data_IF_678390751548
#
_entry.id   IF_678390751548
#
_cell.length_a   1.000
_cell.length_b   1.000
_cell.length_c   1.000
_cell.angle_alpha   90.00
_cell.angle_beta   90.00
_cell.angle_gamma   90.00
#
_symmetry.space_group_name_H-M   'P 1'
#
loop_
_entity.id
_entity.type
_entity.pdbx_description
1 polymer ?
#
# COMPACT_ATOMS: atom_id res chain seq x y z
N UNK A 1 52.17 14.02 42.28
CA UNK A 1 53.57 13.92 41.23
C UNK A 1 53.91 12.98 40.54
N UNK A 2 54.81 13.37 39.79
CA UNK A 2 55.35 12.89 38.21
C UNK A 2 54.23 12.80 36.86
N UNK A 3 55.01 13.42 36.55
CA UNK A 3 55.20 14.44 35.50
C UNK A 3 55.89 13.18 34.08
N UNK A 4 55.48 13.66 33.05
CA UNK A 4 56.10 13.40 31.56
C UNK A 4 56.16 12.48 30.82
N UNK A 5 55.90 12.51 29.40
CA UNK A 5 56.21 11.58 28.30
C UNK A 5 55.78 12.00 27.10
N UNK A 6 56.04 13.00 26.60
CA UNK A 6 55.35 13.53 25.35
C UNK A 6 56.71 12.97 24.12
N UNK A 7 56.28 12.37 23.21
CA UNK A 7 57.47 12.10 22.14
C UNK A 7 56.44 12.52 20.45
N UNK A 8 56.46 13.49 19.77
CA UNK A 8 56.13 13.70 18.01
C UNK A 8 57.44 12.83 17.44
N UNK A 9 56.93 12.57 16.90
CA UNK A 9 57.89 12.46 15.23
C UNK A 9 57.24 12.65 14.04
N UNK A 10 57.79 13.63 13.18
CA UNK A 10 57.91 14.66 12.21
C UNK A 10 57.64 13.90 10.72
N UNK A 11 57.02 14.62 10.25
CA UNK A 11 56.95 14.60 8.99
C UNK A 11 57.76 14.13 7.69
N UNK A 12 57.57 13.55 6.85
CA UNK A 12 57.68 12.95 5.76
C UNK A 12 56.96 13.57 3.98
N UNK A 13 56.97 14.80 3.41
CA UNK A 13 56.92 14.81 1.96
C UNK A 13 57.42 14.70 1.27
N UNK A 14 56.76 13.47 0.14
CA UNK A 14 57.53 13.34 -0.72
C UNK A 14 56.42 13.84 -2.04
N UNK A 15 57.19 14.68 -2.55
CA UNK A 15 56.57 15.03 -3.61
C UNK A 15 56.81 14.57 -5.22
N UNK A 16 56.47 13.44 -5.82
CA UNK A 16 56.93 12.87 -7.08
C UNK A 16 55.80 13.82 -8.54
N UNK A 17 56.83 14.26 -8.66
CA UNK A 17 56.71 14.68 -10.30
C UNK A 17 56.43 13.20 -11.12
N UNK A 18 55.17 13.06 -12.01
CA UNK A 18 55.38 12.16 -12.89
C UNK A 18 54.88 13.11 -14.41
N UNK A 19 56.06 13.11 -14.89
CA UNK A 19 55.73 13.59 -16.15
C UNK A 19 54.28 13.31 -17.31
N UNK A 20 53.39 13.91 -18.22
CA UNK A 20 52.87 13.43 -18.81
C UNK A 20 53.11 13.55 -20.19
N UNK A 21 53.63 12.11 -20.73
CA UNK A 21 53.96 12.64 -22.10
C UNK A 21 52.41 12.17 -22.92
N UNK A 22 52.27 13.23 -23.70
CA UNK A 22 50.93 13.02 -24.74
C UNK A 22 51.45 11.62 -25.41
N UNK A 23 49.96 11.04 -25.98
CA UNK A 23 49.89 10.30 -27.13
C UNK A 23 48.25 10.78 -27.41
N UNK A 24 48.91 11.40 -28.52
CA UNK A 24 47.55 11.92 -29.61
C UNK A 24 47.00 10.71 -30.62
N UNK A 25 45.97 10.34 -30.15
CA UNK A 25 45.11 9.64 -30.88
C UNK A 25 43.61 10.06 -31.54
N UNK A 26 44.20 9.89 -32.95
CA UNK A 26 43.60 10.21 -34.06
C UNK A 26 41.83 10.15 -34.28
N UNK A 27 41.13 11.05 -34.33
CA UNK A 27 39.94 10.84 -34.12
C UNK A 27 39.50 10.46 -35.51
N UNK A 28 38.59 9.40 -35.97
CA UNK A 28 37.93 9.07 -37.26
C UNK A 28 37.10 10.13 -37.23
N UNK A 29 37.28 10.24 -38.33
CA UNK A 29 36.10 10.90 -39.52
C UNK A 29 35.00 10.82 -39.49
N UNK A 30 33.52 11.27 -39.00
CA UNK A 30 32.48 10.73 -39.78
C UNK A 30 31.98 10.46 -40.99
N UNK A 31 31.06 9.70 -41.36
CA UNK A 31 31.27 10.27 -42.71
C UNK A 31 29.12 10.63 -42.81
N UNK A 32 29.54 11.73 -43.93
CA UNK A 32 28.54 12.48 -44.33
C UNK A 32 27.23 11.94 -44.46
N UNK A 33 25.99 11.93 -43.85
CA UNK A 33 24.52 11.71 -43.94
C UNK A 33 24.15 11.95 -45.35
N UNK A 34 23.92 10.65 -45.89
CA UNK A 34 23.31 10.67 -47.54
C UNK A 34 21.52 10.64 -47.14
N UNK A 35 20.73 11.84 -47.56
CA UNK A 35 19.77 11.67 -48.09
C UNK A 35 19.26 10.51 -48.14
N UNK A 36 18.32 9.83 -47.40
CA UNK A 36 17.67 8.93 -46.99
C UNK A 36 16.04 9.64 -46.77
N UNK A 37 15.25 10.05 -48.03
CA UNK A 37 13.72 9.99 -47.68
C UNK A 37 13.04 9.11 -46.75
N UNK A 38 13.24 9.77 -45.28
CA UNK A 38 12.16 9.16 -44.38
C UNK A 38 10.86 9.05 -45.15
N UNK A 39 10.01 7.80 -45.61
CA UNK A 39 8.62 7.79 -45.36
C UNK A 39 8.21 8.18 -43.78
N UNK A 40 7.20 9.38 -43.56
CA UNK A 40 6.40 9.17 -42.57
C UNK A 40 5.76 7.91 -42.01
N UNK A 41 5.68 7.96 -40.70
CA UNK A 41 4.90 7.31 -39.96
C UNK A 41 3.39 7.22 -39.68
N UNK A 42 2.41 6.11 -40.55
CA UNK A 42 1.30 6.73 -40.91
C UNK A 42 0.89 6.95 -39.53
N UNK A 43 -0.23 8.11 -39.65
CA UNK A 43 -0.80 8.67 -37.91
C UNK A 43 -1.57 7.01 -37.90
N UNK A 44 -1.56 6.90 -36.81
CA UNK A 44 -2.48 5.76 -36.18
C UNK A 44 -3.88 6.46 -35.97
N UNK A 45 -4.88 6.80 -36.29
CA UNK A 45 -5.92 7.60 -36.08
C UNK A 45 -5.69 7.07 -34.21
N UNK A 46 -5.73 7.80 -33.52
CA UNK A 46 -6.59 8.04 -32.07
C UNK A 46 -7.71 6.77 -32.33
N UNK A 47 -7.90 5.96 -31.44
CA UNK A 47 -9.34 5.42 -31.92
C UNK A 47 -9.94 6.34 -30.63
N UNK A 48 -11.19 7.44 -31.08
CA UNK A 48 -11.79 7.72 -30.11
C UNK A 48 -12.50 6.89 -29.89
N UNK A 49 -12.25 5.90 -28.28
CA UNK A 49 -13.68 5.46 -27.86
C UNK A 49 -14.83 6.19 -27.70
N UNK A 50 -15.36 5.49 -28.68
CA UNK A 50 -16.80 5.98 -28.05
C UNK A 50 -17.27 5.45 -26.89
N UNK A 51 -18.00 6.22 -26.13
CA UNK A 51 -18.61 5.71 -24.67
C UNK A 51 -19.45 4.51 -25.33
N UNK A 52 -18.61 3.89 -25.18
CA UNK A 52 -19.73 1.97 -25.09
C UNK A 52 -20.48 2.03 -24.07
N UNK A 53 -21.56 1.70 -24.69
CA UNK A 53 -22.86 1.20 -23.41
C UNK A 53 -22.04 0.34 -22.58
N UNK A 54 -21.68 0.59 -20.87
CA UNK A 54 -21.04 0.15 -20.15
C UNK A 54 -22.10 -0.83 -19.77
N UNK A 55 -22.12 -2.06 -20.04
CA UNK A 55 -23.00 -3.33 -19.32
C UNK A 55 -23.06 -3.03 -17.95
N UNK A 56 -24.56 -2.65 -17.22
CA UNK A 56 -24.26 -2.53 -15.69
C UNK A 56 -24.25 -4.17 -15.27
N UNK A 57 -23.79 -4.59 -14.12
CA UNK A 57 -23.84 -5.76 -13.41
C UNK A 57 -25.51 -6.18 -13.51
N UNK A 58 -25.96 -7.64 -13.53
CA UNK A 58 -26.79 -8.00 -13.76
C UNK A 58 -27.01 -8.55 -12.17
N UNK A 59 -28.16 -7.57 -11.96
CA UNK A 59 -28.59 -7.76 -10.35
C UNK A 59 -29.92 -9.14 -10.24
N UNK A 60 -30.21 -9.73 -10.93
CA UNK A 60 -31.12 -10.77 -10.73
C UNK A 60 -30.82 -11.44 -9.62
N UNK A 61 -29.48 -11.36 -8.91
CA UNK A 61 -29.94 -11.78 -6.90
C UNK A 61 -29.05 -10.97 -6.34
N UNK A 62 -28.73 -10.79 -4.93
CA UNK A 62 -28.18 -10.16 -4.23
C UNK A 62 -27.11 -10.18 -4.30
N UNK A 63 -25.92 -10.00 -3.50
CA UNK A 63 -24.26 -9.76 -3.45
C UNK A 63 -24.36 -9.36 -2.38
N UNK A 64 -23.07 -10.32 -1.73
CA UNK A 64 -22.53 -10.67 -0.61
C UNK A 64 -21.10 -9.47 -0.24
N UNK A 65 -21.00 -8.83 0.10
CA UNK A 65 -19.81 -7.93 0.54
C UNK A 65 -19.67 -7.56 2.13
N UNK A 66 -18.34 -8.47 2.46
CA UNK A 66 -17.55 -8.08 3.85
C UNK A 66 -17.18 -6.92 4.03
N UNK A 67 -17.52 -6.17 4.95
CA UNK A 67 -16.41 -5.05 5.54
C UNK A 67 -15.97 -5.81 6.43
N UNK A 68 -14.78 -4.85 6.91
CA UNK A 68 -13.54 -5.13 8.06
C UNK A 68 -13.30 -3.96 8.40
N UNK A 69 -13.60 -4.22 10.33
CA UNK A 69 -13.36 -3.00 10.95
C UNK A 69 -11.34 -2.56 10.85
N UNK A 70 -11.60 -1.68 11.19
CA UNK A 70 -9.90 -1.07 10.65
C UNK A 70 -9.68 0.66 10.27
N UNK A 71 -9.99 1.17 11.02
CA UNK A 71 -9.71 2.57 10.78
C UNK A 71 -10.84 3.25 10.39
N UNK A 72 -10.36 4.49 9.30
CA UNK A 72 -11.82 4.85 8.65
C UNK A 72 -11.83 4.20 7.90
N UNK A 73 -11.94 3.38 6.98
CA UNK A 73 -12.04 2.11 6.38
C UNK A 73 -13.46 1.78 6.82
N UNK A 74 -13.40 1.50 8.36
CA UNK A 74 -14.84 1.26 8.71
C UNK A 74 -14.86 1.16 10.05
N UNK A 75 -15.69 1.78 10.95
CA UNK A 75 -15.88 1.86 12.12
C UNK A 75 -17.20 0.90 12.83
N UNK A 76 -16.92 -0.21 13.45
CA UNK A 76 -18.36 -0.89 13.76
C UNK A 76 -19.21 0.16 14.58
N UNK A 77 -19.00 0.61 15.27
CA UNK A 77 -19.20 1.49 16.31
C UNK A 77 -20.10 2.41 16.03
N UNK A 78 -19.58 2.89 14.81
CA UNK A 78 -20.64 4.12 14.27
C UNK A 78 -21.73 3.54 12.68
N UNK A 79 -20.76 2.51 12.22
CA UNK A 79 -21.30 2.02 11.28
C UNK A 79 -20.93 2.53 10.18
N UNK A 80 -20.03 3.95 10.11
CA UNK A 80 -19.61 4.53 8.64
C UNK A 80 -18.20 4.21 8.62
N UNK A 81 -17.50 5.09 7.42
CA UNK A 81 -16.24 4.90 7.03
C UNK A 81 -16.19 4.56 5.47
N UNK A 82 -14.90 4.16 4.95
CA UNK A 82 -14.66 4.71 3.36
C UNK A 82 -15.33 3.64 3.05
N UNK A 83 -14.96 2.25 3.17
CA UNK A 83 -15.92 1.14 2.29
C UNK A 83 -17.42 0.87 2.62
N UNK A 84 -18.01 1.50 3.10
CA UNK A 84 -19.32 1.66 3.73
C UNK A 84 -19.72 2.34 2.19
N UNK A 85 -18.89 3.96 2.34
CA UNK A 85 -19.40 4.92 1.46
C UNK A 85 -19.36 4.76 -0.16
N UNK A 86 -18.23 3.90 -0.69
CA UNK A 86 -18.08 3.41 -1.61
C UNK A 86 -18.89 2.02 -1.76
N UNK A 87 -19.42 1.44 -0.93
CA UNK A 87 -20.88 0.19 -1.19
C UNK A 87 -21.97 0.47 -1.49
N UNK A 88 -22.78 1.90 -0.86
CA UNK A 88 -23.28 2.68 -1.05
C UNK A 88 -23.48 3.28 -2.13
N UNK A 89 -22.57 3.95 -2.40
CA UNK A 89 -22.59 4.50 -4.21
C UNK A 89 -22.28 3.38 -5.08
N UNK A 90 -21.74 2.27 -5.13
CA UNK A 90 -22.08 0.95 -5.85
C UNK A 90 -23.58 0.68 -6.06
N UNK A 91 -24.67 0.52 -4.98
CA UNK A 91 -25.79 0.36 -4.57
C UNK A 91 -26.55 1.28 -5.34
N UNK A 92 -26.21 2.67 -5.33
CA UNK A 92 -26.32 3.81 -5.81
C UNK A 92 -26.88 4.13 -7.66
N UNK A 93 -25.53 3.64 -7.85
CA UNK A 93 -25.36 3.36 -9.50
C UNK A 93 -25.77 1.81 -10.60
N UNK A 94 -25.86 0.99 -9.45
CA UNK A 94 -26.28 -0.34 -10.13
C UNK A 94 -27.58 -0.45 -9.81
N UNK A 95 -28.38 0.22 -8.81
CA UNK A 95 -29.49 -0.72 -8.23
C UNK A 95 -29.20 -1.83 -7.90
N UNK A 96 -28.10 -2.86 -7.81
CA UNK A 96 -28.27 -4.05 -7.17
C UNK A 96 -28.25 -4.01 -5.56
N UNK A 97 -28.71 -5.31 -5.18
CA UNK A 97 -29.10 -5.58 -3.71
C UNK A 97 -27.74 -5.87 -3.14
N UNK A 98 -26.64 -5.24 -1.70
CA UNK A 98 -25.72 -5.34 -1.33
C UNK A 98 -26.19 -5.76 -0.13
N UNK A 99 -25.89 -7.09 0.75
CA UNK A 99 -26.06 -7.41 2.01
C UNK A 99 -24.50 -7.36 2.42
N UNK A 100 -24.33 -6.48 3.41
CA UNK A 100 -23.29 -5.99 4.07
C UNK A 100 -23.21 -6.84 5.15
N UNK A 101 -21.96 -7.32 5.47
CA UNK A 101 -21.55 -8.01 6.96
C UNK A 101 -20.07 -8.28 7.18
N UNK A 102 -20.08 -7.48 8.52
CA UNK A 102 -18.55 -7.12 9.02
C UNK A 102 -18.09 -8.43 9.59
N UNK A 103 -17.05 -8.92 9.24
CA UNK A 103 -16.23 -9.93 9.35
C UNK A 103 -14.75 -9.62 9.58
N UNK A 104 -14.12 -10.88 10.40
CA UNK A 104 -12.43 -10.63 10.65
C UNK A 104 -11.68 -10.86 9.09
N UNK A 105 -10.77 -9.85 9.13
CA UNK A 105 -10.13 -10.28 7.42
C UNK A 105 -9.69 -11.42 7.20
N UNK A 106 -9.48 -12.07 7.97
CA UNK A 106 -9.05 -13.84 7.50
C UNK A 106 -10.32 -14.64 6.97
N UNK A 107 -11.72 -14.31 7.69
CA UNK A 107 -12.81 -14.90 7.32
C UNK A 107 -13.07 -14.47 6.05
N UNK A 108 -13.34 -12.91 5.67
CA UNK A 108 -13.24 -12.27 4.62
C UNK A 108 -12.48 -13.09 3.25
N UNK A 109 -11.27 -13.28 3.15
CA UNK A 109 -10.72 -13.85 2.31
C UNK A 109 -11.01 -15.63 2.78
N UNK A 110 -11.36 -16.51 3.17
CA UNK A 110 -11.88 -17.72 2.90
C UNK A 110 -13.01 -17.69 2.47
N UNK A 111 -13.83 -16.61 3.00
CA UNK A 111 -15.12 -16.69 1.85
C UNK A 111 -15.03 -16.41 0.55
N UNK A 112 -14.30 -15.48 0.22
CA UNK A 112 -14.08 -15.24 -1.07
C UNK A 112 -13.31 -15.97 -1.84
N UNK A 113 -12.26 -17.02 -1.51
CA UNK A 113 -11.82 -18.58 -1.95
C UNK A 113 -13.01 -19.45 -2.52
N UNK A 114 -13.79 -19.33 -1.37
CA UNK A 114 -14.98 -20.49 -1.55
C UNK A 114 -16.04 -20.07 -2.49
N UNK A 115 -16.31 -18.98 -2.71
CA UNK A 115 -17.50 -18.60 -3.33
C UNK A 115 -18.54 -18.11 -2.68
N UNK A 116 -18.87 -18.05 -1.04
CA UNK A 116 -19.24 -17.72 0.05
C UNK A 116 -19.60 -16.81 -0.35
N UNK A 117 -18.72 -15.82 -0.17
CA UNK A 117 -18.95 -14.19 -0.23
C UNK A 117 -18.53 -13.52 -1.72
N UNK A 118 -19.28 -12.97 -2.52
CA UNK A 118 -19.08 -11.65 -3.52
C UNK A 118 -17.30 -10.91 -3.76
N UNK A 119 -17.88 -10.03 -2.60
CA UNK A 119 -16.71 -8.94 -2.39
C UNK A 119 -16.35 -8.45 -1.30
N UNK A 120 -15.22 -7.86 -0.97
CA UNK A 120 -14.60 -7.22 0.01
C UNK A 120 -14.21 -5.99 -0.81
N UNK A 121 -13.81 -4.69 0.32
CA UNK A 121 -13.23 -3.31 -0.24
C UNK A 121 -11.98 -3.83 0.19
N UNK A 122 -11.12 -2.25 -0.46
CA UNK A 122 -9.60 -2.13 0.06
C UNK A 122 -9.30 -3.31 0.41
N UNK A 123 -8.98 -3.91 -0.66
CA UNK A 123 -7.90 -5.29 -0.26
C UNK A 123 -7.00 -4.69 -1.12
N UNK A 124 -5.62 -5.73 -1.06
CA UNK A 124 -4.23 -5.63 -2.04
C UNK A 124 -4.17 -7.23 -2.59
N UNK A 125 -3.66 -6.82 -4.01
CA UNK A 125 -3.46 -8.72 -4.36
C UNK A 125 -2.19 -9.04 -3.95
N UNK A 126 -2.06 -10.22 -4.29
CA UNK A 126 -0.68 -11.35 -4.16
C UNK A 126 -1.08 -12.42 -4.61
N UNK A 127 -0.10 -13.26 -5.22
CA UNK A 127 0.56 -14.44 -6.00
C UNK A 127 -0.86 -15.75 -5.42
N UNK A 128 -1.24 -15.54 -4.31
CA UNK A 128 -2.08 -16.61 -3.67
C UNK A 128 -3.69 -15.99 -3.66
N UNK A 129 -3.69 -14.91 -3.99
CA UNK A 129 -5.34 -14.23 -3.68
C UNK A 129 -5.62 -14.47 -5.32
N UNK A 130 -4.77 -13.66 -5.89
CA UNK A 130 -5.08 -13.95 -7.53
C UNK A 130 -6.04 -14.77 -7.76
N UNK A 131 -5.22 -16.00 -7.82
CA UNK A 131 -5.59 -17.57 -7.99
C UNK A 131 -6.90 -17.33 -7.70
N UNK A 132 -7.93 -16.81 -6.83
CA UNK A 132 -9.21 -16.97 -6.39
C UNK A 132 -10.28 -15.71 -6.82
N UNK A 133 -9.51 -14.78 -6.68
CA UNK A 133 -9.84 -13.06 -6.80
C UNK A 133 -9.56 -12.09 -7.69
N UNK A 134 -10.62 -11.38 -8.67
CA UNK A 134 -10.09 -10.60 -9.33
C UNK A 134 -10.33 -8.72 -8.63
N UNK A 135 -9.28 -8.37 -8.74
CA UNK A 135 -9.33 -6.34 -8.32
C UNK A 135 -9.70 -5.70 -9.15
N UNK A 136 -10.17 -4.60 -8.44
CA UNK A 136 -10.93 -3.08 -9.23
C UNK A 136 -10.06 -2.07 -8.33
N UNK A 137 -8.94 -1.91 -8.60
CA UNK A 137 -8.03 -0.45 -7.83
C UNK A 137 -8.67 0.60 -7.77
N UNK A 138 -8.56 1.29 -7.03
CA UNK A 138 -9.40 2.72 -6.55
C UNK A 138 -8.59 3.57 -5.78
N UNK A 139 -7.51 2.80 -4.83
CA UNK A 139 -6.97 3.69 -3.63
C UNK A 139 -5.24 2.97 -4.40
N UNK A 140 -4.11 3.87 -3.45
CA UNK A 140 -3.56 3.41 -3.73
C UNK A 140 -2.67 4.11 -2.13
N UNK A 141 -1.80 3.55 -1.46
CA UNK A 141 -1.37 4.19 -0.09
C UNK A 141 0.14 3.44 0.58
N UNK A 142 0.80 4.32 1.09
CA UNK A 142 1.69 3.35 2.20
C UNK A 142 1.99 3.26 3.32
N UNK A 143 2.55 2.14 3.46
CA UNK A 143 2.55 1.29 5.08
C UNK A 143 3.84 2.04 5.89
N UNK A 144 3.97 1.92 7.13
CA UNK A 144 3.98 2.75 7.97
C UNK A 144 4.96 1.92 9.40
N UNK A 145 5.76 1.72 9.73
CA UNK A 145 6.10 1.00 11.07
C UNK A 145 5.69 2.27 12.34
N UNK A 146 5.01 1.92 13.35
CA UNK A 146 4.02 2.54 14.32
C UNK A 146 5.38 1.91 15.46
N UNK A 147 6.21 3.03 16.20
CA UNK A 147 6.88 2.26 16.83
C UNK A 147 7.19 3.11 18.39
N UNK A 148 7.04 2.16 19.47
CA UNK A 148 7.43 2.76 20.83
C UNK A 148 8.67 3.63 20.90
N UNK A 149 9.03 4.64 21.06
CA UNK A 149 9.67 5.67 21.73
C UNK A 149 10.79 5.57 22.19
N UNK A 150 10.45 4.42 23.75
CA UNK A 150 11.21 3.69 24.43
C UNK A 150 12.02 3.04 23.74
N UNK A 151 11.51 2.41 22.95
CA UNK A 151 12.41 1.09 21.94
C UNK A 151 14.02 1.68 21.29
N UNK A 152 14.04 3.38 21.43
CA UNK A 152 15.00 4.15 20.76
C UNK A 152 15.61 3.34 19.84
N UNK A 153 14.55 3.46 18.34
CA UNK A 153 14.86 3.08 16.79
C UNK A 153 14.78 3.98 16.19
N UNK A 154 15.50 4.38 14.76
CA UNK A 154 15.45 5.36 14.62
C UNK A 154 14.89 5.00 13.20
N UNK A 155 15.03 3.99 12.27
CA UNK A 155 14.40 3.49 11.21
C UNK A 155 14.36 1.29 11.58
N UNK A 156 13.69 1.51 10.49
CA UNK A 156 13.31 -0.32 10.12
C UNK A 156 14.05 -1.40 10.05
N UNK A 157 15.12 -0.77 9.68
CA UNK A 157 16.10 -1.67 9.60
C UNK A 157 16.98 -1.57 11.08
N UNK A 158 17.09 -1.00 12.39
CA UNK A 158 17.33 -1.10 13.67
C UNK A 158 16.38 -1.80 13.99
N UNK A 159 15.13 -1.60 13.78
CA UNK A 159 14.05 -2.41 14.25
C UNK A 159 14.25 -4.02 14.46
N UNK A 160 14.79 -4.44 13.31
CA UNK A 160 14.86 -5.79 12.57
C UNK A 160 16.04 -6.41 13.42
N UNK A 161 17.38 -5.60 13.53
CA UNK A 161 18.74 -5.83 14.30
C UNK A 161 18.47 -6.24 15.82
N UNK A 162 17.41 -5.14 16.49
CA UNK A 162 17.27 -5.31 17.80
C UNK A 162 16.27 -6.29 18.11
N UNK A 163 16.85 -7.71 18.42
CA UNK A 163 16.38 -9.16 18.86
C UNK A 163 15.06 -9.15 19.69
N UNK A 164 15.00 -8.40 20.49
CA UNK A 164 13.95 -7.66 21.94
C UNK A 164 12.55 -7.66 21.56
N UNK A 165 13.01 -6.73 20.64
CA UNK A 165 11.61 -6.17 20.03
C UNK A 165 10.50 -6.99 19.51
N UNK A 166 9.24 -7.07 19.56
CA UNK A 166 8.14 -7.57 18.74
C UNK A 166 7.21 -6.66 18.30
N UNK A 167 6.61 -7.34 17.16
CA UNK A 167 5.96 -6.78 16.17
C UNK A 167 4.49 -7.23 16.12
N UNK A 168 3.24 -6.15 16.33
CA UNK A 168 1.97 -6.46 16.11
C UNK A 168 1.11 -6.71 15.18
N UNK A 169 0.81 -8.01 14.31
CA UNK A 169 -0.18 -7.83 13.11
C UNK A 169 -1.14 -8.08 13.09
N UNK A 170 -1.91 -7.41 12.31
CA UNK A 170 -3.01 -8.10 12.02
C UNK A 170 -3.47 -9.33 11.08
N UNK A 171 -4.10 -10.63 11.37
CA UNK A 171 -4.24 -11.84 11.15
C UNK A 171 -4.36 -11.79 9.69
N UNK A 172 -3.46 -12.15 8.90
CA UNK A 172 -4.05 -12.24 7.52
C UNK A 172 -3.92 -10.63 6.35
N UNK A 173 -3.30 -9.96 7.03
CA UNK A 173 -3.13 -8.75 6.68
C UNK A 173 -1.63 -9.01 5.44
N UNK A 174 -1.68 -8.18 4.41
CA UNK A 174 -0.26 -8.31 3.50
C UNK A 174 -0.23 -6.23 3.02
N UNK A 175 1.26 -6.30 2.86
CA UNK A 175 1.36 -5.10 3.07
C UNK A 175 2.14 -4.88 1.45
N UNK A 176 3.47 -3.92 1.51
CA UNK A 176 4.04 -4.00 0.46
C UNK A 176 5.43 -4.86 0.27
N UNK A 177 6.17 -5.22 -0.42
CA UNK A 177 7.17 -5.89 -0.89
C UNK A 177 8.15 -5.97 0.22
N UNK A 178 8.59 -4.94 0.88
CA UNK A 178 9.85 -4.62 1.67
C UNK A 178 9.09 -4.71 3.12
N UNK A 179 7.33 -4.38 3.45
CA UNK A 179 7.03 -4.22 4.84
C UNK A 179 6.80 -5.78 4.55
N UNK A 180 6.48 -6.77 3.58
CA UNK A 180 5.61 -8.41 3.73
C UNK A 180 7.42 -9.00 3.93
N UNK A 181 8.48 -8.48 3.78
CA UNK A 181 9.87 -9.06 3.74
C UNK A 181 10.28 -8.86 5.07
N UNK A 182 10.20 -7.27 5.92
CA UNK A 182 10.17 -7.43 7.01
C UNK A 182 9.52 -7.78 8.13
N UNK A 183 8.04 -8.37 7.67
CA UNK A 183 7.47 -9.46 8.91
C UNK A 183 7.83 -10.65 8.34
N UNK A 184 7.96 -11.55 7.51
CA UNK A 184 8.48 -12.63 7.30
C UNK A 184 9.80 -12.82 8.11
N UNK A 185 10.48 -11.86 7.88
CA UNK A 185 11.94 -11.86 8.89
C UNK A 185 11.88 -12.35 10.05
N UNK A 186 10.76 -11.43 10.68
CA UNK A 186 10.40 -11.29 12.26
C UNK A 186 9.70 -12.71 12.21
N UNK A 187 8.82 -13.07 11.82
CA UNK A 187 8.09 -14.41 11.64
C UNK A 187 9.50 -15.81 12.12
N UNK A 188 10.15 -15.26 11.07
CA UNK A 188 11.15 -16.71 11.20
C UNK A 188 11.70 -16.57 12.65
N UNK A 189 11.65 -15.86 13.66
CA UNK A 189 12.48 -15.07 14.29
C UNK A 189 11.80 -15.25 15.79
N UNK A 190 9.97 -15.75 15.51
CA UNK A 190 9.07 -15.83 16.52
C UNK A 190 8.79 -14.43 17.18
N UNK A 191 8.84 -13.43 16.72
CA UNK A 191 8.69 -12.12 17.00
C UNK A 191 7.61 -11.09 16.86
N UNK A 192 6.56 -11.77 16.07
CA UNK A 192 5.00 -11.46 15.45
C UNK A 192 4.18 -11.78 16.43
N UNK A 193 3.19 -11.19 17.10
CA UNK A 193 2.38 -11.20 17.72
C UNK A 193 0.94 -11.49 17.20
N UNK A 194 0.18 -11.72 16.43
CA UNK A 194 -1.10 -11.52 16.10
C UNK A 194 -2.04 -11.47 16.39
N UNK A 195 -3.11 -9.79 16.19
CA UNK A 195 -4.48 -10.08 16.60
C UNK A 195 -5.37 -9.51 15.27
N UNK A 196 -6.71 -10.05 15.90
CA UNK A 196 -7.87 -9.61 15.10
C UNK A 196 -8.23 -8.82 14.26
N UNK A 197 -8.00 -7.42 15.06
CA UNK A 197 -7.96 -6.34 14.72
C UNK A 197 -7.61 -5.03 15.56
N UNK A 198 -6.96 -3.81 14.99
CA UNK A 198 -6.39 -2.84 15.75
C UNK A 198 -6.59 -2.77 17.05
N UNK A 199 -7.50 -2.71 17.39
CA UNK A 199 -7.73 -2.17 19.45
C UNK A 199 -7.01 -2.93 19.93
N UNK A 200 -7.35 -4.13 19.94
CA UNK A 200 -6.30 -5.21 20.98
C UNK A 200 -4.73 -4.37 20.12
N UNK A 201 -4.24 -4.55 19.25
CA UNK A 201 -3.53 -3.90 18.91
C UNK A 201 -2.44 -3.04 20.03
N UNK A 202 -3.40 -1.74 19.89
CA UNK A 202 -3.05 -0.60 20.16
C UNK A 202 -3.00 -0.77 22.05
N UNK A 203 -3.61 -1.56 22.50
CA UNK A 203 -4.17 -2.00 24.06
C UNK A 203 -2.28 -2.90 24.32
N UNK A 204 -1.87 -3.66 23.46
CA UNK A 204 -0.92 -4.25 23.71
C UNK A 204 0.37 -3.55 23.19
N UNK A 205 0.71 -2.40 22.67
CA UNK A 205 1.62 -1.98 22.27
C UNK A 205 1.67 -0.75 23.42
N UNK A 206 0.95 -0.16 23.47
CA UNK A 206 1.23 0.86 24.88
C UNK A 206 1.43 0.06 26.31
N UNK A 207 0.89 -0.94 26.34
CA UNK A 207 1.19 -2.25 27.42
C UNK A 207 2.72 -2.28 27.67
N UNK A 208 3.16 -2.20 26.62
CA UNK A 208 4.71 -2.61 26.11
C UNK A 208 5.07 -4.38 25.87
N UNK A 209 4.00 -5.06 25.24
CA UNK A 209 3.96 -6.68 25.32
C UNK A 209 4.60 -6.51 23.81
N UNK A 210 4.28 -5.23 22.82
CA UNK A 210 5.16 -5.02 21.50
C UNK A 210 5.58 -3.93 21.18
N UNK A 211 6.69 -3.99 20.81
CA UNK A 211 7.11 -2.64 20.71
C UNK A 211 7.04 -1.59 19.22
N UNK A 212 6.71 -2.27 18.38
CA UNK A 212 6.00 -1.71 17.45
C UNK A 212 4.72 -2.39 16.69
N UNK A 213 3.59 -1.84 15.46
CA UNK A 213 2.52 -2.75 14.66
C UNK A 213 2.88 -1.73 12.93
N UNK A 214 2.44 -2.54 12.46
CA UNK A 214 2.41 -1.63 10.85
C UNK A 214 1.57 -1.11 10.61
N UNK A 215 0.92 0.12 10.22
CA UNK A 215 -0.20 1.21 10.15
C UNK A 215 -0.16 1.70 8.67
N UNK A 216 -1.40 2.49 8.79
CA UNK A 216 -1.72 3.10 7.20
C UNK A 216 -2.41 4.29 7.81
N UNK A 217 -2.30 5.36 6.74
CA UNK A 217 -3.26 6.13 6.93
C UNK A 217 -4.50 6.56 7.10
N UNK A 218 -5.36 5.33 7.16
CA UNK A 218 -6.69 4.91 7.67
C UNK A 218 -6.84 4.81 9.34
N UNK A 219 -5.16 4.73 9.79
CA UNK A 219 -5.09 4.47 11.69
C UNK A 219 -4.46 5.84 11.89
N UNK A 220 -4.06 6.95 11.24
CA UNK A 220 -4.02 8.44 11.61
C UNK A 220 -4.85 9.30 12.91
N UNK A 221 -6.41 8.95 12.52
CA UNK A 221 -6.88 9.45 13.90
C UNK A 221 -6.70 9.12 14.59
N UNK A 222 -6.31 7.85 14.98
CA UNK A 222 -6.28 6.83 16.42
C UNK A 222 -5.07 7.74 16.92
N UNK A 223 -4.16 7.10 16.09
CA UNK A 223 -2.66 8.10 16.36
C UNK A 223 -2.67 9.20 16.85
N UNK A 224 -3.29 10.09 16.17
CA UNK A 224 -3.60 11.61 16.61
C UNK A 224 -3.63 11.71 18.29
N UNK A 225 -4.67 10.72 18.79
CA UNK A 225 -4.69 10.35 19.96
C UNK A 225 -3.18 11.09 21.44
N UNK A 226 -4.09 11.42 22.28
CA UNK A 226 -2.57 12.04 22.84
C UNK A 226 -1.49 11.18 23.48
N UNK A 227 -2.06 9.90 23.74
CA UNK A 227 -1.54 9.09 24.66
C UNK A 227 -0.69 7.86 23.53
N UNK A 228 -0.70 7.97 22.71
CA UNK A 228 -0.16 7.32 21.23
C UNK A 228 1.31 8.34 20.32
N UNK A 229 0.57 9.31 20.21
CA UNK A 229 0.80 10.31 19.77
C UNK A 229 2.31 10.62 20.88
N UNK A 230 2.15 10.78 21.97
CA UNK A 230 3.55 11.04 22.60
C UNK A 230 4.26 9.53 23.04
N UNK A 231 3.87 8.31 23.15
CA UNK A 231 4.90 7.70 23.18
C UNK A 231 5.67 6.43 21.93
N UNK A 232 5.09 7.25 20.69
CA UNK A 232 5.15 6.43 19.64
C UNK A 232 5.92 7.71 18.39
N UNK A 233 6.34 6.88 17.36
CA UNK A 233 7.09 7.76 16.21
C UNK A 233 6.80 6.89 15.10
N UNK A 234 6.54 7.12 13.88
CA UNK A 234 6.35 6.78 12.66
C UNK A 234 7.35 6.79 11.38
N UNK A 235 7.80 5.56 11.23
CA UNK A 235 8.88 5.44 10.40
C UNK A 235 8.50 4.81 8.86
N UNK A 236 8.88 5.33 8.27
CA UNK A 236 8.15 4.59 6.77
C UNK A 236 8.85 3.74 6.19
N UNK A 237 8.08 2.78 5.64
CA UNK A 237 8.87 1.66 4.69
C UNK A 237 9.44 2.02 3.07
N UNK A 238 10.14 2.05 2.72
CA UNK A 238 10.42 1.82 1.44
C UNK A 238 10.07 1.40 0.09
N UNK A 239 8.59 0.92 0.61
CA UNK A 239 8.01 0.38 -0.74
C UNK A 239 7.12 2.12 -1.76
N UNK A 240 6.89 1.42 -3.17
CA UNK A 240 5.88 2.19 -3.27
C UNK A 240 4.47 2.18 -2.65
N UNK A 241 3.71 3.17 -3.31
CA UNK A 241 2.35 3.30 -2.63
C UNK A 241 1.60 2.04 -3.17
N UNK A 242 0.64 1.20 -2.25
CA UNK A 242 0.57 -0.08 -2.53
C UNK A 242 -1.21 0.02 -3.17
N UNK A 243 -1.58 -0.53 -4.58
CA UNK A 243 -2.57 -0.35 -4.58
C UNK A 243 -3.56 -1.02 -4.11
N UNK A 244 -5.17 -0.71 -3.90
CA UNK A 244 -5.80 -1.09 -2.81
C UNK A 244 -7.65 -1.18 -3.80
N UNK A 245 -8.48 -2.08 -3.51
CA UNK A 245 -9.64 -2.05 -4.92
C UNK A 245 -10.04 -2.78 -3.86
N UNK A 246 -12.01 -2.89 -4.94
CA UNK A 246 -12.80 -3.76 -4.39
C UNK A 246 -12.33 -5.54 -4.88
N UNK A 247 -11.81 -6.12 -4.32
CA UNK A 247 -12.06 -7.33 -4.33
C UNK A 247 -13.15 -8.27 -4.84
N UNK A 248 -12.96 -9.51 -5.55
CA UNK A 248 -13.94 -10.23 -6.84
C UNK A 248 -13.60 -11.49 -6.38
N UNK A 249 -14.81 -12.38 -6.25
CA UNK A 249 -14.62 -13.51 -6.30
C UNK A 249 -14.61 -14.33 -7.03
N UNK A 250 -14.26 -14.54 -8.14
CA UNK A 250 -13.89 -15.49 -9.23
C UNK A 250 -14.69 -16.65 -9.28
N UNK A 251 -14.95 -17.35 -8.01
CA UNK A 251 -15.82 -18.77 -7.66
C UNK A 251 -17.30 -17.98 -8.15
N UNK A 252 -18.13 -16.90 -7.10
CA UNK A 252 -19.34 -16.90 -6.99
C UNK A 252 -19.74 -15.91 -8.15
N UNK A 253 -18.28 -15.32 -8.94
CA UNK A 253 -19.48 -14.20 -10.32
C UNK A 253 -18.18 -14.41 -11.10
N UNK A 254 -19.36 -14.92 -12.81
CA UNK A 254 -18.62 -15.00 -14.02
C UNK A 254 -17.93 -13.48 -13.95
N UNK A 255 -17.53 -14.35 -15.72
CA UNK A 255 -16.36 -13.17 -16.29
C UNK A 255 -17.23 -11.90 -16.34
N UNK A 256 -18.27 -11.92 -17.02
CA UNK A 256 -19.30 -10.63 -17.34
C UNK A 256 -19.35 -10.13 -15.91
N UNK A 257 -19.73 -10.25 -14.87
CA UNK A 257 -19.74 -9.67 -13.81
C UNK A 257 -18.78 -8.93 -13.17
N UNK A 258 -18.12 -10.02 -13.06
CA UNK A 258 -16.35 -9.08 -12.66
C UNK A 258 -16.33 -7.95 -13.64
N UNK A 259 -16.21 -8.12 -15.06
CA UNK A 259 -16.11 -6.90 -15.81
C UNK A 259 -16.81 -6.09 -15.64
N UNK A 260 -18.20 -5.72 -15.29
CA UNK A 260 -19.08 -5.41 -15.19
C UNK A 260 -19.14 -4.54 -13.95
N UNK A 261 -18.63 -5.01 -12.65
CA UNK A 261 -18.46 -4.71 -11.19
C UNK A 261 -17.03 -3.35 -11.29
N UNK A 262 -16.17 -3.66 -12.59
CA UNK A 262 -14.73 -3.69 -12.73
C UNK A 262 -15.02 -1.77 -13.39
N UNK A 263 -16.09 -2.44 -14.11
CA UNK A 263 -16.20 -1.21 -15.05
C UNK A 263 -17.03 0.61 -13.91
N UNK A 264 -17.63 -0.05 -13.26
CA UNK A 264 -18.60 0.34 -12.00
C UNK A 264 -17.45 1.25 -10.95
N UNK A 265 -16.73 0.89 -10.43
CA UNK A 265 -15.21 1.44 -9.75
C UNK A 265 -14.59 1.94 -10.70
N UNK A 266 -14.61 1.74 -12.18
CA UNK A 266 -13.87 2.70 -13.01
C UNK A 266 -14.57 3.73 -13.30
N UNK A 267 -15.94 3.64 -13.31
CA UNK A 267 -16.61 5.02 -13.38
C UNK A 267 -16.79 5.97 -12.12
N UNK A 268 -16.50 5.59 -10.86
CA UNK A 268 -16.35 5.87 -9.33
C UNK A 268 -15.04 7.22 -9.67
N UNK A 269 -14.19 6.10 -10.28
CA UNK A 269 -12.37 7.18 -10.36
C UNK A 269 -12.97 8.04 -11.56
N UNK A 270 -13.26 7.76 -12.74
CA UNK A 270 -13.15 8.71 -13.59
C UNK A 270 -13.91 10.13 -13.13
N UNK A 271 -15.20 9.65 -12.81
CA UNK A 271 -16.16 11.11 -12.82
C UNK A 271 -15.77 11.35 -11.52
N UNK A 272 -14.40 11.35 -10.55
CA UNK A 272 -14.37 12.06 -9.28
C UNK A 272 -14.89 11.73 -8.29
N UNK A 273 -15.52 10.55 -8.17
CA UNK A 273 -16.63 10.45 -7.08
C UNK A 273 -15.71 9.70 -5.88
N UNK A 274 -14.47 8.96 -6.37
CA UNK A 274 -14.19 8.09 -5.58
C UNK A 274 -13.00 9.02 -4.58
N UNK A 275 -12.80 10.39 -4.71
CA UNK A 275 -11.81 11.13 -4.71
C UNK A 275 -12.58 12.38 -3.44
N UNK A 276 -13.68 12.10 -4.22
CA UNK A 276 -14.85 13.59 -3.10
C UNK A 276 -15.24 12.47 -1.97
N UNK A 277 -15.81 10.56 -2.13
CA UNK A 277 -15.33 9.96 -0.58
C UNK A 277 -14.03 10.25 0.00
N UNK A 278 -12.95 9.86 -0.17
CA UNK A 278 -12.21 9.84 0.37
C UNK A 278 -12.19 11.50 1.13
N UNK A 279 -12.26 12.64 0.61
CA UNK A 279 -12.19 13.85 1.06
C UNK A 279 -13.40 13.86 2.02
N UNK A 280 -13.93 13.17 2.63
CA UNK A 280 -15.05 13.15 3.77
C UNK A 280 -14.17 13.18 4.90
N UNK A 281 -12.93 12.18 4.96
CA UNK A 281 -12.25 11.13 6.01
C UNK A 281 -11.20 12.19 6.24
N UNK A 282 -10.25 12.15 4.83
CA UNK A 282 -8.71 13.19 5.01
C UNK A 282 -8.66 14.48 4.07
N UNK A 283 -7.73 15.38 4.19
CA UNK A 283 -7.39 16.50 3.47
C UNK A 283 -7.23 15.63 2.03
N UNK A 284 -7.88 17.12 1.03
CA UNK A 284 -7.89 17.24 -0.26
C UNK A 284 -6.70 16.63 -0.93
N UNK A 285 -5.82 17.08 -0.50
CA UNK A 285 -3.95 16.88 -1.07
C UNK A 285 -4.05 15.61 -0.62
N UNK A 286 -4.03 14.93 0.45
CA UNK A 286 -4.08 13.31 0.86
C UNK A 286 -5.31 12.55 0.08
N UNK A 287 -6.23 13.42 0.32
CA UNK A 287 -6.99 12.07 -0.64
C UNK A 287 -6.86 12.03 -2.05
N UNK A 288 -6.47 13.03 -2.83
CA UNK A 288 -6.16 13.07 -4.28
C UNK A 288 -5.05 12.21 -4.66
N UNK A 289 -3.71 12.55 -3.62
CA UNK A 289 -2.84 11.24 -3.52
C UNK A 289 -3.09 9.90 -3.76
N UNK A 290 -4.35 9.93 -2.79
CA UNK A 290 -4.73 8.07 -2.78
C UNK A 290 -5.37 7.63 -3.73
N UNK A 291 -6.21 8.34 -4.34
CA UNK A 291 -6.96 8.34 -5.31
C UNK A 291 -6.60 8.28 -6.71
N UNK A 292 -5.98 9.60 -7.19
CA UNK A 292 -4.62 9.41 -8.58
C UNK A 292 -3.44 8.85 -8.72
N UNK A 293 -3.04 7.49 -9.00
CA UNK A 293 -2.59 6.76 -9.33
C UNK A 293 -2.04 5.86 -10.97
#
# INVERSE_FOLDING_TARGET
MLRFGVRGWALGLVVGLIACTGVRAAVPEAPSPQDTAASAPASNPAASATPGNRALPDCSRPFSLGLHEHGLLYAAQTGEGIDKDIAEEMVRRTRCHLTLTVLPRARIWQLLETGALDFTLSGISNPQRDKFAAFSWYLSNKYYLLVRRDADVHSVSEFRRKRALHLGLIRSFRYGERANDFVDALESESRVTYAGSLDPLYTILLADDIQAMIIEPFDFPMIAGAQLKAQTLILEFADPPVPHGLVMSRKSLPPAQLQAWHDVIQSMRADGTMRRIFEKYFPADLARQMTQF
#
